data_IF_116893111170
#
_entry.id   IF_116893111170
#
_cell.length_a   1.000
_cell.length_b   1.000
_cell.length_c   1.000
_cell.angle_alpha   90.00
_cell.angle_beta   90.00
_cell.angle_gamma   90.00
#
_symmetry.space_group_name_H-M   'P 1'
#
loop_
_entity.id
_entity.type
_entity.pdbx_description
1 polymer ?
#
# COMPACT_ATOMS: atom_id res chain seq x y z
N UNK A 1 0.37 -27.99 -37.47
CA UNK A 1 -0.62 -26.45 -37.41
C UNK A 1 -0.78 -26.16 -36.17
N UNK A 2 0.09 -24.97 -36.35
CA UNK A 2 0.15 -24.32 -35.02
C UNK A 2 -1.10 -23.37 -34.64
N UNK A 3 -2.00 -23.60 -33.64
CA UNK A 3 -3.23 -22.96 -33.01
C UNK A 3 -2.61 -21.85 -32.76
N UNK A 4 -2.73 -20.43 -33.83
CA UNK A 4 -2.82 -19.13 -33.56
C UNK A 4 -3.47 -18.47 -32.18
N UNK A 5 -4.66 -19.14 -31.39
CA UNK A 5 -4.98 -18.42 -30.46
C UNK A 5 -4.13 -18.59 -29.10
N UNK A 6 -3.28 -19.36 -29.38
CA UNK A 6 -2.11 -19.61 -27.90
C UNK A 6 -1.02 -18.40 -27.85
N UNK A 7 -0.91 -18.19 -29.11
CA UNK A 7 0.28 -16.75 -29.05
C UNK A 7 -0.52 -15.65 -28.81
N UNK A 8 -1.50 -15.15 -29.06
CA UNK A 8 -2.21 -13.80 -29.21
C UNK A 8 -2.94 -13.64 -27.16
N UNK A 9 -3.17 -15.07 -26.34
CA UNK A 9 -3.09 -14.96 -25.25
C UNK A 9 -1.86 -14.99 -24.45
N UNK A 10 -1.05 -15.22 -25.21
CA UNK A 10 0.46 -14.96 -24.17
C UNK A 10 1.05 -13.45 -24.43
N UNK A 11 0.90 -12.84 -25.60
CA UNK A 11 1.16 -11.66 -26.31
C UNK A 11 0.06 -10.83 -25.12
N UNK A 12 -1.08 -11.27 -24.79
CA UNK A 12 -2.04 -10.49 -23.79
C UNK A 12 -1.66 -10.18 -22.86
N UNK A 13 -1.49 -11.67 -22.19
CA UNK A 13 -0.91 -11.54 -20.72
C UNK A 13 0.44 -10.24 -20.13
N UNK A 14 1.44 -10.88 -21.45
CA UNK A 14 2.28 -10.07 -20.74
C UNK A 14 2.22 -8.48 -20.94
N UNK A 15 1.04 -8.34 -21.93
CA UNK A 15 1.18 -6.61 -22.13
C UNK A 15 0.63 -6.06 -20.56
N UNK A 16 -0.78 -7.26 -20.12
CA UNK A 16 -1.35 -7.00 -18.89
C UNK A 16 -0.78 -6.49 -18.02
N UNK A 17 -0.25 -7.56 -17.45
CA UNK A 17 1.10 -7.92 -16.72
C UNK A 17 2.55 -6.36 -16.49
N UNK A 18 2.74 -5.88 -17.70
CA UNK A 18 3.21 -5.09 -17.88
C UNK A 18 2.94 -3.87 -17.55
N UNK A 19 1.73 -3.67 -17.78
CA UNK A 19 0.98 -2.17 -17.30
C UNK A 19 1.10 -2.22 -15.98
N UNK A 20 0.37 -3.58 -15.49
CA UNK A 20 -0.40 -3.36 -13.97
C UNK A 20 1.51 -3.21 -12.94
N UNK A 21 2.83 -3.67 -13.59
CA UNK A 21 3.98 -3.25 -13.11
C UNK A 21 3.87 -1.94 -13.23
N UNK A 22 3.83 -1.16 -14.25
CA UNK A 22 4.08 0.26 -14.37
C UNK A 22 3.46 0.97 -13.80
N UNK A 23 2.24 0.93 -13.38
CA UNK A 23 0.57 1.49 -12.54
C UNK A 23 1.39 1.45 -11.21
N UNK A 24 1.22 -0.20 -10.45
CA UNK A 24 1.74 0.15 -9.30
C UNK A 24 3.29 0.53 -9.07
N UNK A 25 4.48 0.70 -10.09
CA UNK A 25 5.23 1.47 -9.75
C UNK A 25 5.63 3.25 -9.63
N UNK A 26 4.37 3.27 -10.95
CA UNK A 26 4.30 5.03 -10.46
C UNK A 26 3.30 5.21 -9.27
N UNK A 27 1.98 4.42 -8.73
CA UNK A 27 1.60 4.36 -7.60
C UNK A 27 2.27 4.42 -6.12
N UNK A 28 3.38 3.60 -6.07
CA UNK A 28 4.44 3.83 -5.11
C UNK A 28 5.10 4.97 -4.96
N UNK A 29 5.86 5.55 -6.35
CA UNK A 29 6.24 6.52 -6.45
C UNK A 29 5.76 7.80 -5.91
N UNK A 30 4.62 7.84 -6.33
CA UNK A 30 3.68 8.79 -5.82
C UNK A 30 3.32 8.67 -4.75
N UNK A 31 3.48 8.17 -3.89
CA UNK A 31 3.22 7.69 -2.13
C UNK A 31 4.27 8.19 -1.68
N UNK A 32 5.23 7.55 -1.95
CA UNK A 32 6.13 8.01 -1.43
C UNK A 32 6.79 9.62 -1.50
N UNK A 33 6.36 10.17 -2.68
CA UNK A 33 6.63 11.56 -3.18
C UNK A 33 5.49 12.64 -1.69
N UNK A 34 4.26 11.85 -2.11
CA UNK A 34 3.28 12.70 -1.51
C UNK A 34 3.55 12.58 0.09
N UNK A 35 4.62 11.43 0.86
CA UNK A 35 4.92 11.40 2.17
C UNK A 35 5.68 12.31 2.82
N UNK A 36 6.78 12.05 1.89
CA UNK A 36 7.65 13.09 1.78
C UNK A 36 7.32 14.90 1.72
N UNK A 37 6.32 15.20 1.07
CA UNK A 37 5.85 16.39 1.03
C UNK A 37 5.07 16.89 2.40
N UNK A 38 4.39 15.69 2.92
CA UNK A 38 3.52 16.17 4.54
C UNK A 38 4.03 16.04 5.53
N UNK A 39 5.29 14.93 5.56
CA UNK A 39 6.11 15.33 6.61
C UNK A 39 6.73 16.72 6.93
N UNK A 40 7.69 17.27 5.63
CA UNK A 40 8.40 18.88 5.64
C UNK A 40 7.37 19.84 6.25
N UNK A 41 6.06 19.53 5.25
CA UNK A 41 5.21 20.77 6.00
C UNK A 41 4.43 20.55 7.04
N UNK A 42 4.15 19.53 7.85
CA UNK A 42 3.49 19.39 8.97
C UNK A 42 4.38 19.12 10.36
N UNK A 43 6.02 19.79 10.29
CA UNK A 43 6.52 19.87 11.58
C UNK A 43 6.80 21.32 11.76
N UNK A 44 5.88 22.27 11.41
CA UNK A 44 5.24 23.88 11.82
C UNK A 44 4.25 23.75 13.20
N UNK A 45 3.68 22.67 13.69
CA UNK A 45 2.70 22.61 14.83
C UNK A 45 3.10 22.49 15.70
N UNK A 46 4.05 22.12 16.39
CA UNK A 46 4.32 21.86 17.66
C UNK A 46 4.17 22.49 18.87
N UNK A 47 3.13 22.49 19.29
CA UNK A 47 2.98 23.27 20.78
C UNK A 47 3.21 22.33 21.69
N UNK A 48 3.57 22.66 23.19
CA UNK A 48 4.65 22.41 23.60
C UNK A 48 4.17 21.47 24.95
N UNK A 49 3.35 20.56 24.55
CA UNK A 49 2.73 19.86 25.95
C UNK A 49 3.14 18.46 26.06
N UNK A 50 2.78 17.84 24.63
CA UNK A 50 2.52 16.58 24.47
C UNK A 50 3.52 15.64 23.43
N UNK A 51 4.97 15.43 23.94
CA UNK A 51 6.19 14.85 23.38
C UNK A 51 6.05 12.90 23.14
N UNK A 52 4.93 12.79 24.43
CA UNK A 52 5.10 10.82 24.14
C UNK A 52 3.55 11.17 23.28
N UNK A 53 2.58 11.86 22.82
CA UNK A 53 1.50 11.89 22.17
C UNK A 53 1.94 12.05 20.34
N UNK A 54 3.28 13.38 20.18
CA UNK A 54 3.68 12.80 19.17
C UNK A 54 4.42 12.13 18.41
N UNK A 55 4.87 11.08 19.50
CA UNK A 55 6.19 10.32 19.10
C UNK A 55 5.05 9.21 18.59
N UNK A 56 3.51 8.94 19.25
CA UNK A 56 2.71 7.73 18.86
C UNK A 56 1.98 8.23 17.58
N UNK A 57 1.58 9.54 17.32
CA UNK A 57 1.23 9.83 16.12
C UNK A 57 2.14 9.99 15.09
N UNK A 58 3.31 10.19 15.11
CA UNK A 58 4.32 9.67 14.49
C UNK A 58 4.70 8.40 13.88
N UNK A 59 4.77 7.81 15.08
CA UNK A 59 5.15 5.81 14.74
C UNK A 59 3.73 5.56 14.01
N UNK A 60 2.37 5.63 14.14
CA UNK A 60 0.88 5.48 13.84
C UNK A 60 1.41 5.70 11.85
N UNK A 61 1.72 7.11 11.88
CA UNK A 61 2.10 7.74 10.06
C UNK A 61 3.04 6.40 9.68
N UNK A 62 3.93 6.23 10.32
CA UNK A 62 5.15 5.42 9.87
C UNK A 62 4.34 3.96 9.82
N UNK A 63 3.70 3.28 10.69
CA UNK A 63 3.16 2.10 10.60
C UNK A 63 1.97 1.69 9.32
N UNK A 64 1.61 3.21 9.09
CA UNK A 64 0.42 3.29 8.06
C UNK A 64 1.11 3.39 6.67
N UNK A 65 2.15 3.97 6.70
CA UNK A 65 2.88 3.92 5.23
C UNK A 65 3.80 2.70 4.64
N UNK A 66 4.26 1.77 5.89
CA UNK A 66 4.68 0.66 5.75
C UNK A 66 3.90 -0.24 5.54
N UNK A 67 2.60 -0.13 5.62
CA UNK A 67 1.59 -1.09 5.20
C UNK A 67 1.42 -1.03 3.79
N UNK A 68 1.24 0.15 3.61
CA UNK A 68 0.88 0.55 1.71
C UNK A 68 1.69 0.03 1.15
N UNK A 69 3.31 -0.12 1.53
CA UNK A 69 4.26 -0.43 0.54
C UNK A 69 4.11 -2.21 0.70
N UNK A 70 3.78 -2.75 2.12
CA UNK A 70 3.80 -4.22 1.99
C UNK A 70 2.98 -4.97 1.14
N UNK A 71 1.85 -4.03 0.92
CA UNK A 71 0.84 -4.17 -0.40
C UNK A 71 0.94 -4.78 -1.95
N UNK A 72 1.94 -3.28 -2.27
CA UNK A 72 2.63 -3.52 -3.31
C UNK A 72 3.67 -4.33 -3.42
N UNK A 73 4.12 -5.25 -2.84
CA UNK A 73 5.13 -6.52 -2.22
C UNK A 73 4.29 -7.97 -2.73
N UNK A 74 3.02 -7.76 -2.16
CA UNK A 74 2.04 -8.86 -1.92
C UNK A 74 1.31 -9.01 -3.30
N UNK A 75 0.86 -7.78 -4.23
CA UNK A 75 0.46 -7.52 -5.30
C UNK A 75 1.58 -8.45 -6.47
N UNK A 76 2.44 -7.35 -6.34
CA UNK A 76 4.15 -8.10 -7.25
C UNK A 76 4.15 -9.85 -7.36
N UNK A 77 4.10 -10.09 -6.13
CA UNK A 77 4.51 -11.89 -5.75
C UNK A 77 3.05 -12.74 -6.61
N UNK A 78 1.97 -11.74 -6.19
CA UNK A 78 0.81 -12.54 -7.12
C UNK A 78 0.23 -12.46 -8.23
N UNK A 79 1.26 -11.46 -9.11
CA UNK A 79 1.41 -11.14 -10.50
C UNK A 79 2.22 -12.14 -11.26
N UNK A 80 3.75 -12.33 -10.03
CA UNK A 80 4.78 -12.84 -11.09
C UNK A 80 4.08 -14.61 -10.78
N UNK A 81 3.01 -15.57 -10.21
CA UNK A 81 2.78 -16.57 -9.74
C UNK A 81 1.10 -16.90 -9.47
N UNK A 82 0.48 -16.67 -10.52
CA UNK A 82 -1.20 -16.55 -10.12
C UNK A 82 -1.08 -18.11 -9.75
N UNK A 83 -1.55 -18.17 -8.44
CA UNK A 83 -1.73 -19.91 -8.02
C UNK A 83 -2.78 -19.26 -7.14
N UNK A 84 -4.16 -20.46 -6.93
CA UNK A 84 -4.93 -20.07 -6.23
C UNK A 84 -4.44 -19.99 -4.64
N UNK A 85 -3.74 -20.90 -4.05
CA UNK A 85 -2.52 -20.35 -2.57
C UNK A 85 -2.37 -19.06 -2.27
N UNK A 86 -1.41 -18.57 -3.57
CA UNK A 86 -1.09 -17.23 -3.04
C UNK A 86 -2.30 -16.32 -3.51
N UNK A 87 -3.56 -16.39 -4.16
CA UNK A 87 -4.64 -15.26 -4.17
C UNK A 87 -5.05 -15.48 -2.90
N UNK A 88 -5.36 -16.54 -2.16
CA UNK A 88 -5.89 -16.74 -0.80
C UNK A 88 -5.13 -16.17 0.13
N UNK A 89 -3.55 -16.01 0.46
CA UNK A 89 -2.46 -15.38 0.78
C UNK A 89 -2.53 -13.67 0.48
N UNK A 90 -2.87 -13.25 -0.43
CA UNK A 90 -2.95 -12.07 -0.61
C UNK A 90 -4.66 -11.86 -0.16
N UNK A 91 -5.26 -12.73 -0.46
CA UNK A 91 -6.74 -12.08 0.44
C UNK A 91 -6.60 -12.05 1.86
N UNK A 92 -5.78 -13.00 2.62
CA UNK A 92 -5.71 -12.59 4.18
C UNK A 92 -4.91 -11.75 4.39
N UNK A 93 -3.64 -11.22 3.41
CA UNK A 93 -2.83 -10.16 3.93
C UNK A 93 -4.11 -8.65 3.89
N UNK A 94 -5.37 -8.95 2.40
CA UNK A 94 -5.70 -7.22 2.41
C UNK A 94 -6.10 -7.06 3.73
N UNK A 95 -6.84 -8.50 4.03
CA UNK A 95 -8.31 -8.49 5.36
C UNK A 95 -7.67 -7.82 6.60
N UNK A 96 -5.57 -8.68 6.99
CA UNK A 96 -5.43 -8.02 8.11
C UNK A 96 -4.92 -6.46 8.00
N UNK A 97 -4.79 -5.77 6.94
CA UNK A 97 -4.54 -4.19 6.32
C UNK A 97 -5.86 -3.65 7.07
N UNK A 98 -7.06 -4.25 6.57
CA UNK A 98 -7.78 -3.32 6.50
C UNK A 98 -8.23 -3.32 7.78
N UNK A 99 -8.11 -4.27 8.67
CA UNK A 99 -8.29 -3.99 10.15
C UNK A 99 -7.32 -3.24 10.86
N UNK A 100 -5.97 -3.17 10.74
CA UNK A 100 -4.98 -2.39 11.23
C UNK A 100 -5.01 -0.88 11.05
N UNK A 101 -5.49 -0.95 9.35
CA UNK A 101 -5.54 0.43 9.10
C UNK A 101 -6.66 1.53 10.03
N UNK A 102 -8.42 0.51 10.05
CA UNK A 102 -9.32 0.98 10.15
C UNK A 102 -9.14 1.33 12.10
N UNK A 103 -8.44 0.30 12.93
CA UNK A 103 -7.95 0.31 13.85
C UNK A 103 -7.40 1.75 13.96
N UNK A 104 -6.24 1.88 13.16
CA UNK A 104 -5.78 3.20 13.32
C UNK A 104 -6.13 4.34 13.10
N UNK A 105 -7.36 4.75 12.24
CA UNK A 105 -8.09 5.50 11.45
C UNK A 105 -8.75 5.35 12.91
N UNK A 106 -9.35 5.13 13.45
CA UNK A 106 -9.96 5.19 14.48
C UNK A 106 -9.61 6.09 16.16
N UNK A 107 -8.21 5.50 16.17
CA UNK A 107 -7.28 5.89 16.92
C UNK A 107 -7.30 7.39 16.61
N UNK A 108 -6.82 7.78 15.63
CA UNK A 108 -6.50 9.79 14.80
C UNK A 108 -7.76 10.28 14.94
N UNK A 109 -9.28 9.65 14.94
CA UNK A 109 -10.26 10.66 14.51
C UNK A 109 -10.64 10.46 15.53
N UNK A 110 -10.70 9.71 16.87
CA UNK A 110 -10.98 9.87 18.37
C UNK A 110 -10.59 11.10 19.01
N UNK A 111 -9.62 11.62 18.40
CA UNK A 111 -8.83 13.00 19.29
C UNK A 111 -9.26 14.05 18.23
N UNK A 112 -9.87 14.61 17.41
CA UNK A 112 -10.13 15.63 16.78
C UNK A 112 -11.66 16.33 17.33
N UNK A 113 -12.22 15.96 18.34
CA UNK A 113 -13.40 16.00 19.03
C UNK A 113 -13.58 16.64 20.60
N UNK A 114 -12.58 17.03 20.90
CA UNK A 114 -12.17 17.56 22.57
C UNK A 114 -11.84 18.96 22.23
#
# INVERSE_FOLDING_TARGET
MVSYPEKLLGDLSVIIGSIALAVIIWGVFFCIARWIHGEIFMRNAADSSNRREEARLALGSYILLGLEILIVADIIETVINPTIEEIAILGAIVVIRTVISFFLDREIKGKDKI
#
